data_IF_544271922544
#
_entry.id   IF_544271922544
#
_cell.length_a   1.000
_cell.length_b   1.000
_cell.length_c   1.000
_cell.angle_alpha   90.00
_cell.angle_beta   90.00
_cell.angle_gamma   90.00
#
_symmetry.space_group_name_H-M   'P 1'
#
loop_
_entity.id
_entity.type
_entity.pdbx_description
1 polymer ?
#
# COMPACT_ATOMS: atom_id res chain seq x y z
N UNK A 1 -6.56 30.85 1.72
CA UNK A 1 -7.08 31.26 0.37
C UNK A 1 -6.06 32.21 0.23
N UNK A 2 -5.08 31.78 -0.82
CA UNK A 2 -4.15 32.89 -1.67
C UNK A 2 -4.35 33.39 -2.65
N UNK A 3 -4.78 32.32 -3.74
CA UNK A 3 -5.51 32.17 -5.25
C UNK A 3 -5.70 33.94 -5.56
N UNK A 4 -6.56 34.58 -4.84
CA UNK A 4 -7.18 35.99 -5.23
C UNK A 4 -5.91 37.44 -5.25
N UNK A 5 -5.01 36.79 -4.20
CA UNK A 5 -3.94 37.64 -3.69
C UNK A 5 -2.80 37.32 -4.82
N UNK A 6 -2.65 36.43 -5.75
CA UNK A 6 -1.90 36.08 -6.60
C UNK A 6 -1.32 37.56 -7.41
N UNK A 7 -2.11 38.13 -8.14
CA UNK A 7 -2.08 39.56 -8.71
C UNK A 7 -0.71 39.94 -8.26
N UNK A 8 -0.71 40.56 -6.85
CA UNK A 8 -0.12 41.26 -5.97
C UNK A 8 1.22 40.71 -5.73
N UNK A 9 1.03 39.38 -5.47
CA UNK A 9 2.65 38.98 -5.39
C UNK A 9 3.46 38.95 -6.31
N UNK A 10 2.85 38.56 -7.84
CA UNK A 10 3.14 38.99 -8.92
C UNK A 10 4.11 40.24 -9.33
N UNK A 11 3.78 41.38 -8.76
CA UNK A 11 3.02 42.89 -8.79
C UNK A 11 2.58 42.57 -10.70
N UNK A 12 1.79 42.04 -10.87
CA UNK A 12 0.62 41.97 -12.01
C UNK A 12 -0.64 42.25 -12.26
N UNK A 13 -0.78 43.55 -11.96
CA UNK A 13 -2.44 43.84 -11.28
C UNK A 13 -3.20 43.76 -12.74
N UNK A 14 -2.73 43.27 -13.83
CA UNK A 14 -3.41 42.72 -15.09
C UNK A 14 -3.71 41.90 -15.06
N UNK A 15 -3.77 40.05 -14.32
CA UNK A 15 -3.84 39.43 -14.23
C UNK A 15 -5.74 39.33 -13.44
N UNK A 16 -5.99 39.15 -13.58
CA UNK A 16 -7.80 39.00 -12.71
C UNK A 16 -8.35 37.19 -12.89
N UNK A 17 -8.17 36.88 -11.52
CA UNK A 17 -8.51 35.77 -10.58
C UNK A 17 -9.66 35.83 -10.71
N UNK A 18 -10.64 35.34 -11.31
CA UNK A 18 -11.77 34.69 -11.85
C UNK A 18 -12.08 33.70 -10.55
N UNK A 19 -13.83 33.30 -10.31
CA UNK A 19 -14.30 32.83 -9.26
C UNK A 19 -14.17 31.72 -10.03
N UNK A 20 -14.45 31.41 -11.16
CA UNK A 20 -14.66 30.04 -12.41
C UNK A 20 -12.96 29.64 -12.08
N UNK A 21 -12.07 30.34 -11.97
CA UNK A 21 -10.53 29.83 -12.25
C UNK A 21 -10.58 29.12 -10.56
N UNK A 22 -10.69 30.18 -9.76
CA UNK A 22 -10.85 29.43 -8.40
C UNK A 22 -11.03 28.02 -8.12
N UNK A 23 -12.67 27.51 -8.64
CA UNK A 23 -13.46 26.51 -8.51
C UNK A 23 -12.70 25.63 -9.58
N UNK A 24 -12.49 25.78 -10.63
CA UNK A 24 -11.74 25.07 -11.50
C UNK A 24 -10.13 24.42 -10.93
N UNK A 25 -9.57 25.65 -9.73
CA UNK A 25 -8.25 25.25 -9.20
C UNK A 25 -8.51 23.89 -8.11
N UNK A 26 -9.96 24.04 -7.40
CA UNK A 26 -9.73 23.14 -6.51
C UNK A 26 -10.58 21.64 -6.87
N UNK A 27 -11.30 22.18 -8.45
CA UNK A 27 -11.43 20.83 -8.65
C UNK A 27 -9.74 20.04 -9.20
N UNK A 28 -9.22 20.94 -9.58
CA UNK A 28 -7.92 20.32 -10.31
C UNK A 28 -7.11 20.12 -8.99
N UNK A 29 -6.80 20.10 -8.20
CA UNK A 29 -6.64 20.10 -6.89
C UNK A 29 -6.90 18.58 -6.20
N UNK A 30 -8.46 18.71 -6.30
CA UNK A 30 -9.30 17.39 -6.06
C UNK A 30 -8.89 16.48 -6.70
N UNK A 31 -8.99 16.68 -8.08
CA UNK A 31 -8.46 15.50 -8.84
C UNK A 31 -7.29 14.54 -8.23
N UNK A 32 -6.12 15.41 -8.59
CA UNK A 32 -5.11 14.97 -7.68
C UNK A 32 -4.95 14.37 -6.68
N UNK A 33 -5.79 14.83 -5.68
CA UNK A 33 -5.88 14.05 -4.80
C UNK A 33 -6.83 12.59 -4.26
N UNK A 34 -8.16 12.66 -5.36
CA UNK A 34 -8.75 11.91 -4.94
C UNK A 34 -9.69 10.92 -6.55
N UNK A 35 -7.91 11.46 -7.63
CA UNK A 35 -8.33 10.55 -9.33
C UNK A 35 -9.02 8.76 -8.53
N UNK A 36 -10.09 8.71 -9.06
CA UNK A 36 -10.20 7.22 -8.99
C UNK A 36 -9.03 6.21 -9.32
N UNK A 37 -8.10 4.88 -8.89
CA UNK A 37 -7.46 4.18 -9.18
C UNK A 37 -8.08 2.83 -9.09
N UNK A 38 -7.76 1.95 -9.32
CA UNK A 38 -7.54 0.57 -9.12
C UNK A 38 -6.95 -0.36 -7.83
N UNK A 39 -6.99 -1.05 -7.19
CA UNK A 39 -6.46 -1.43 -6.44
C UNK A 39 -6.98 -2.93 -6.38
N UNK A 40 -5.41 -3.60 -6.33
CA UNK A 40 -5.14 -4.70 -6.82
C UNK A 40 -5.45 -5.88 -6.13
N UNK A 41 -5.25 -5.68 -4.64
CA UNK A 41 -5.50 -6.35 -3.43
C UNK A 41 -7.11 -6.80 -3.08
N UNK A 42 -7.82 -5.51 -2.99
CA UNK A 42 -8.82 -5.85 -2.94
C UNK A 42 -10.18 -6.03 -3.85
N UNK A 43 -9.48 -5.73 -5.35
CA UNK A 43 -9.88 -5.67 -6.54
C UNK A 43 -11.10 -5.03 -6.87
N UNK A 44 -10.94 -3.41 -6.32
CA UNK A 44 -11.76 -2.69 -6.76
C UNK A 44 -11.69 -1.26 -7.20
N UNK A 45 -12.22 -0.04 -7.69
CA UNK A 45 -11.97 1.18 -7.68
C UNK A 45 -12.16 1.95 -5.95
N UNK A 46 -11.16 2.56 -6.26
CA UNK A 46 -10.88 3.56 -4.61
C UNK A 46 -10.15 4.97 -5.48
N UNK A 47 -10.93 6.11 -4.36
CA UNK A 47 -10.02 7.25 -5.03
C UNK A 47 -8.60 7.15 -4.22
N UNK A 48 -7.87 7.79 -5.06
CA UNK A 48 -6.27 8.22 -4.60
C UNK A 48 -5.77 8.08 -3.18
N UNK A 49 -6.69 9.17 -2.56
CA UNK A 49 -6.62 9.35 -1.35
C UNK A 49 -7.69 9.23 -0.50
N UNK A 50 -8.37 8.80 0.45
CA UNK A 50 -9.54 8.97 1.23
C UNK A 50 -10.00 10.24 1.11
N UNK A 51 -11.48 10.36 0.99
CA UNK A 51 -12.50 11.59 1.28
C UNK A 51 -12.46 12.29 2.47
N UNK A 52 -12.08 13.32 2.63
CA UNK A 52 -12.37 14.15 4.06
C UNK A 52 -13.43 13.60 4.60
N UNK A 53 -13.28 12.87 5.66
CA UNK A 53 -15.27 13.20 6.70
C UNK A 53 -15.75 14.46 6.72
N UNK A 54 -16.78 14.09 5.68
CA UNK A 54 -17.38 15.45 6.33
C UNK A 54 -17.92 15.45 7.46
N UNK A 55 -17.65 16.11 8.47
CA UNK A 55 -18.24 16.82 10.04
C UNK A 55 -19.40 16.94 9.29
N UNK A 56 -20.44 16.48 9.45
CA UNK A 56 -21.84 16.96 9.16
C UNK A 56 -22.27 15.87 10.44
N UNK A 57 -23.04 15.94 11.17
CA UNK A 57 -23.69 16.72 11.91
C UNK A 57 -23.52 16.62 13.60
N UNK A 58 -23.60 17.27 14.23
CA UNK A 58 -23.44 17.39 15.88
C UNK A 58 -25.46 17.36 15.86
N UNK A 59 -25.37 16.40 17.06
CA UNK A 59 -26.78 15.92 17.71
C UNK A 59 -27.64 16.04 17.09
N UNK A 60 -28.85 14.64 16.84
CA UNK A 60 -29.59 14.65 17.15
C UNK A 60 -30.23 13.15 16.61
N UNK A 61 -31.13 12.57 17.83
CA UNK A 61 -31.70 11.30 18.25
C UNK A 61 -32.46 11.07 16.57
N UNK A 62 -31.55 9.72 16.10
CA UNK A 62 -32.53 8.37 15.35
C UNK A 62 -33.03 8.72 14.44
N UNK A 63 -32.69 8.54 13.39
CA UNK A 63 -32.74 7.30 12.01
C UNK A 63 -31.70 6.59 11.25
N UNK A 64 -32.03 5.11 11.44
CA UNK A 64 -31.08 4.24 10.47
C UNK A 64 -31.72 4.47 9.11
N UNK A 65 -30.84 5.94 8.56
CA UNK A 65 -31.01 5.84 6.90
C UNK A 65 -29.41 6.08 6.15
N UNK A 66 -29.38 5.13 5.36
CA UNK A 66 -28.46 4.97 4.52
C UNK A 66 -28.56 6.15 3.65
N UNK A 67 -27.70 6.89 4.33
CA UNK A 67 -27.42 8.64 3.74
C UNK A 67 -26.71 7.89 2.33
N UNK A 68 -26.42 7.60 1.26
CA UNK A 68 -25.50 6.98 0.44
C UNK A 68 -25.87 7.61 -1.09
N UNK A 69 -26.47 8.83 -0.96
CA UNK A 69 -27.13 9.66 -1.99
C UNK A 69 -26.69 11.27 -2.52
N UNK A 70 -26.49 11.84 -1.43
CA UNK A 70 -26.15 13.25 -1.74
C UNK A 70 -25.01 13.81 -2.18
N UNK A 71 -23.95 13.20 -0.95
CA UNK A 71 -22.26 13.42 -1.10
C UNK A 71 -21.56 12.80 -2.55
N UNK A 72 -22.36 11.76 -3.07
CA UNK A 72 -21.39 10.94 -3.96
C UNK A 72 -20.93 11.69 -5.27
N UNK A 73 -21.59 12.79 -5.35
CA UNK A 73 -21.30 13.87 -6.71
C UNK A 73 -20.50 14.83 -6.61
N UNK A 74 -20.14 15.19 -5.31
CA UNK A 74 -19.21 16.25 -5.48
C UNK A 74 -17.62 15.65 -5.85
N UNK A 75 -16.99 14.51 -6.22
CA UNK A 75 -16.21 14.01 -7.12
C UNK A 75 -16.24 13.45 -7.89
N UNK A 76 -17.09 14.13 -9.23
CA UNK A 76 -17.50 12.95 -9.53
C UNK A 76 -16.83 13.37 -11.28
N UNK A 77 -15.82 14.15 -11.27
CA UNK A 77 -14.78 15.36 -12.06
C UNK A 77 -13.49 14.22 -11.92
N UNK A 78 -13.39 13.43 -10.94
CA UNK A 78 -12.26 13.24 -10.38
C UNK A 78 -12.72 11.54 -11.23
N UNK A 79 -13.45 11.02 -11.60
CA UNK A 79 -13.52 9.78 -11.70
C UNK A 79 -15.21 9.07 -10.79
N UNK A 80 -15.70 7.89 -11.94
CA UNK A 80 -16.71 6.97 -11.06
C UNK A 80 -16.17 5.66 -10.89
N UNK A 81 -16.41 5.57 -9.92
CA UNK A 81 -16.78 3.64 -9.28
C UNK A 81 -17.94 3.10 -9.78
N UNK A 82 -16.98 2.06 -10.41
CA UNK A 82 -17.56 0.72 -10.62
C UNK A 82 -18.17 -0.58 -9.99
N UNK A 83 -18.52 -1.21 -10.73
CA UNK A 83 -18.48 -2.43 -9.66
C UNK A 83 -17.41 -3.27 -9.96
N UNK A 84 -16.97 -3.87 -8.68
CA UNK A 84 -15.62 -4.39 -8.79
C UNK A 84 -15.17 -5.41 -9.96
N UNK A 85 -16.73 -6.09 -10.48
CA UNK A 85 -16.27 -7.06 -11.54
C UNK A 85 -16.09 -5.88 -13.21
N UNK A 86 -16.68 -4.71 -13.49
CA UNK A 86 -16.40 -4.02 -14.24
C UNK A 86 -14.71 -3.19 -14.18
N UNK A 87 -14.69 -3.03 -12.85
CA UNK A 87 -13.00 -2.54 -12.85
C UNK A 87 -12.42 -3.38 -12.92
N UNK A 88 -12.26 -4.78 -12.67
CA UNK A 88 -11.49 -5.83 -12.95
C UNK A 88 -10.95 -5.96 -14.15
N UNK A 89 -12.37 -5.83 -15.18
CA UNK A 89 -12.22 -6.13 -16.36
C UNK A 89 -11.26 -5.29 -16.71
N UNK A 90 -11.65 -4.06 -17.16
CA UNK A 90 -11.07 -2.56 -17.32
C UNK A 90 -9.69 -2.76 -16.72
N UNK A 91 -9.14 -2.99 -15.69
CA UNK A 91 -7.84 -3.51 -15.10
C UNK A 91 -6.75 -4.54 -15.90
N UNK A 92 -7.92 -5.66 -16.71
CA UNK A 92 -6.98 -6.51 -17.33
C UNK A 92 -6.79 -5.77 -18.73
N UNK A 93 -7.69 -4.77 -18.89
CA UNK A 93 -7.35 -4.39 -20.80
C UNK A 93 -8.65 -4.60 -21.27
N UNK A 94 -9.45 -5.15 -20.80
CA UNK A 94 -11.06 -5.46 -21.63
C UNK A 94 -11.79 -3.91 -21.35
N UNK A 95 -11.70 -2.99 -22.22
CA UNK A 95 -12.18 -1.70 -22.55
C UNK A 95 -13.48 -2.25 -23.56
N UNK A 96 -14.57 -1.93 -23.46
CA UNK A 96 -16.06 -1.93 -24.18
C UNK A 96 -15.63 -1.13 -25.31
N UNK A 97 -15.68 -1.53 -27.05
CA UNK A 97 -15.52 -0.93 -27.89
C UNK A 97 -14.04 -0.68 -28.48
N UNK A 98 -13.08 -1.12 -27.92
CA UNK A 98 -11.70 -2.06 -28.13
C UNK A 98 -11.93 -2.68 -29.34
N UNK A 99 -10.94 -2.54 -30.21
CA UNK A 99 -11.18 -3.60 -31.38
C UNK A 99 -10.35 -4.96 -30.88
N UNK A 100 -10.13 -5.08 -29.69
CA UNK A 100 -10.03 -6.46 -29.07
C UNK A 100 -10.74 -7.13 -29.23
N UNK A 101 -10.37 -8.97 -29.97
CA UNK A 101 -11.21 -9.54 -30.02
C UNK A 101 -11.52 -11.04 -29.01
N UNK A 102 -10.44 -10.79 -28.50
CA UNK A 102 -10.37 -11.61 -26.94
C UNK A 102 -10.57 -10.80 -25.70
N UNK A 103 -11.14 -11.16 -25.00
CA UNK A 103 -11.47 -10.74 -23.69
C UNK A 103 -10.02 -11.43 -22.89
N UNK A 104 -9.47 -10.66 -22.05
CA UNK A 104 -8.33 -10.68 -21.04
C UNK A 104 -8.75 -11.40 -19.94
N UNK A 105 -8.42 -12.68 -19.60
CA UNK A 105 -9.27 -13.54 -18.64
C UNK A 105 -7.60 -13.80 -17.52
N UNK A 106 -7.57 -13.99 -16.00
CA UNK A 106 -6.34 -14.52 -15.19
C UNK A 106 -6.97 -16.02 -15.67
N UNK A 107 -5.52 -16.75 -15.38
CA UNK A 107 -5.98 -18.25 -15.60
C UNK A 107 -6.37 -18.69 -14.05
N UNK A 108 -6.75 -20.06 -13.57
CA UNK A 108 -7.66 -20.27 -13.08
C UNK A 108 -6.60 -20.62 -12.01
N UNK A 109 -5.45 -20.26 -12.04
CA UNK A 109 -4.04 -20.27 -10.69
C UNK A 109 -3.28 -19.22 -10.80
N UNK A 110 -3.53 -18.42 -10.36
CA UNK A 110 -2.78 -17.66 -10.37
C UNK A 110 -1.33 -17.10 -9.36
N UNK A 111 -0.22 -17.13 -9.74
CA UNK A 111 0.96 -17.23 -9.19
C UNK A 111 0.82 -16.77 -8.10
N UNK A 112 0.98 -16.73 -6.51
CA UNK A 112 1.34 -15.86 -5.45
C UNK A 112 1.97 -14.25 -5.72
N UNK A 113 3.36 -14.54 -6.22
CA UNK A 113 3.91 -13.29 -6.61
C UNK A 113 3.11 -12.45 -7.66
N UNK A 114 2.08 -12.88 -8.61
CA UNK A 114 1.34 -11.66 -9.02
C UNK A 114 0.67 -11.07 -8.38
N UNK A 115 0.45 -9.42 -8.68
CA UNK A 115 -0.39 -8.88 -8.26
C UNK A 115 -1.70 -9.21 -8.23
N UNK A 116 -2.33 -10.02 -8.92
CA UNK A 116 -3.51 -10.72 -9.45
C UNK A 116 -4.23 -11.55 -8.47
N UNK A 117 -3.02 -12.00 -7.98
CA UNK A 117 -3.54 -13.22 -6.56
C UNK A 117 -3.96 -12.66 -5.37
N UNK A 118 -4.98 -13.46 -5.20
CA UNK A 118 -5.43 -13.07 -3.66
C UNK A 118 -5.03 -13.41 -2.56
N UNK A 119 -3.75 -13.88 -2.32
CA UNK A 119 -2.65 -14.00 -1.68
C UNK A 119 -1.46 -13.03 -1.32
N UNK A 120 -1.57 -11.69 -3.02
CA UNK A 120 -0.23 -10.55 -3.16
C UNK A 120 0.14 -10.76 -2.42
N UNK A 121 1.38 -10.42 -1.83
CA UNK A 121 2.56 -9.85 -0.56
C UNK A 121 3.18 -8.52 -1.23
N UNK A 122 3.12 -7.36 -0.80
CA UNK A 122 3.88 -6.58 -1.04
C UNK A 122 5.85 -6.87 -0.88
N UNK A 123 6.96 -6.65 -1.22
CA UNK A 123 8.27 -6.72 -1.03
C UNK A 123 8.07 -6.75 0.89
N UNK A 124 7.64 -5.34 1.32
CA UNK A 124 8.10 -5.06 2.53
C UNK A 124 7.42 -6.23 3.63
N UNK A 125 6.15 -6.75 3.21
CA UNK A 125 5.58 -7.78 3.56
C UNK A 125 6.14 -8.65 3.73
N UNK A 126 6.62 -9.11 2.56
CA UNK A 126 7.44 -10.68 2.52
C UNK A 126 8.83 -10.72 3.31
N UNK A 127 9.39 -9.55 3.36
CA UNK A 127 10.57 -9.33 4.41
C UNK A 127 10.44 -9.00 5.40
N UNK A 128 9.04 -8.47 6.32
CA UNK A 128 8.94 -8.82 7.46
C UNK A 128 7.76 -9.60 8.03
N UNK A 129 7.37 -10.68 7.74
CA UNK A 129 7.21 -11.89 7.47
C UNK A 129 8.64 -13.01 7.56
N UNK A 130 9.88 -12.96 7.25
CA UNK A 130 10.21 -13.51 6.77
C UNK A 130 11.27 -13.15 8.10
N UNK A 131 11.50 -12.50 8.60
CA UNK A 131 11.76 -11.78 10.00
C UNK A 131 11.63 -12.28 10.74
N UNK A 132 9.54 -12.48 11.00
CA UNK A 132 9.22 -12.63 12.36
C UNK A 132 9.61 -14.08 11.98
N UNK A 133 9.24 -14.78 11.30
CA UNK A 133 9.69 -16.40 10.87
C UNK A 133 10.90 -16.72 11.86
N UNK A 134 12.08 -15.50 11.45
CA UNK A 134 13.36 -15.98 11.69
C UNK A 134 13.84 -15.66 13.64
N UNK A 135 12.22 -14.78 14.26
CA UNK A 135 12.17 -14.70 15.53
C UNK A 135 12.00 -15.71 16.37
N UNK A 136 11.05 -16.14 15.78
CA UNK A 136 9.74 -17.76 15.95
C UNK A 136 10.88 -18.70 15.63
N UNK A 137 12.02 -18.92 15.28
CA UNK A 137 12.64 -19.89 14.67
C UNK A 137 14.14 -20.28 16.23
N UNK A 138 14.17 -18.72 16.40
CA UNK A 138 15.23 -18.80 17.76
C UNK A 138 14.63 -18.44 18.90
N UNK A 139 13.27 -18.14 19.27
CA UNK A 139 12.68 -18.43 20.05
C UNK A 139 12.36 -19.63 20.36
N UNK A 140 12.28 -21.15 19.36
CA UNK A 140 11.96 -22.01 19.81
C UNK A 140 12.91 -22.83 20.22
N UNK A 141 14.11 -22.67 19.82
CA UNK A 141 15.58 -23.20 20.04
C UNK A 141 16.20 -22.92 21.67
N UNK A 142 15.29 -23.56 22.35
CA UNK A 142 15.47 -23.30 23.61
C UNK A 142 15.77 -24.44 24.85
N UNK A 143 16.31 -25.68 23.88
CA UNK A 143 16.22 -26.96 24.92
C UNK A 143 18.09 -28.00 25.52
N UNK A 144 18.66 -26.73 25.43
CA UNK A 144 19.72 -27.06 26.13
C UNK A 144 20.63 -26.24 27.06
N UNK A 145 19.65 -26.01 28.59
CA UNK A 145 20.16 -25.14 29.63
C UNK A 145 21.65 -26.57 29.93
N UNK A 146 22.70 -25.94 29.58
CA UNK A 146 23.73 -26.49 30.81
C UNK A 146 23.51 -26.44 32.20
N UNK A 147 23.13 -27.78 32.92
CA UNK A 147 22.42 -27.58 34.10
C UNK A 147 24.22 -27.40 35.05
N UNK A 148 24.34 -25.68 34.79
CA UNK A 148 25.46 -25.74 36.81
C UNK A 148 24.76 -26.05 37.48
N UNK A 149 25.08 -26.86 38.68
CA UNK A 149 25.22 -27.12 39.74
C UNK A 149 25.75 -25.59 40.71
N UNK A 150 25.15 -25.16 41.78
CA UNK A 150 25.66 -23.71 42.31
C UNK A 150 24.46 -23.84 43.86
N UNK A 151 25.20 -23.21 44.61
CA UNK A 151 25.87 -23.57 45.34
C UNK A 151 25.91 -23.91 47.14
N UNK A 152 26.26 -23.23 48.14
CA UNK A 152 26.17 -21.69 48.77
C UNK A 152 28.02 -21.95 49.45
N UNK A 153 28.14 -21.06 50.13
CA UNK A 153 28.68 -19.46 49.58
C UNK A 153 29.21 -18.60 51.12
N UNK A 154 30.88 -17.53 50.52
CA UNK A 154 31.41 -17.29 50.88
C UNK A 154 32.22 -16.15 50.24
N UNK A 155 32.35 -14.63 50.42
CA UNK A 155 32.16 -13.64 51.57
C UNK A 155 32.98 -12.41 50.81
N UNK A 156 31.78 -10.99 50.99
CA UNK A 156 32.16 -9.60 50.75
C UNK A 156 33.86 -9.24 50.34
N UNK A 157 34.27 -8.35 49.40
CA UNK A 157 33.33 -6.94 49.22
C UNK A 157 33.61 -6.69 47.66
N UNK A 158 32.81 -5.38 47.68
CA UNK A 158 32.87 -4.08 46.86
C UNK A 158 34.53 -3.96 46.04
N UNK A 159 34.06 -3.22 44.49
CA UNK A 159 34.27 -1.82 44.02
C UNK A 159 33.88 -1.89 42.66
N UNK A 160 33.73 -0.69 42.23
CA UNK A 160 33.51 0.09 40.96
C UNK A 160 33.80 -0.24 39.33
N UNK A 161 33.10 -0.45 38.52
CA UNK A 161 33.74 0.24 37.39
C UNK A 161 33.36 -0.30 35.95
N UNK A 162 33.20 -0.31 34.73
CA UNK A 162 33.00 1.37 33.79
C UNK A 162 32.82 0.35 32.66
N UNK A 163 31.95 0.82 31.66
CA UNK A 163 31.41 0.72 30.25
C UNK A 163 31.69 -0.36 29.30
N UNK A 164 31.14 -0.90 28.43
CA UNK A 164 31.43 -0.76 26.72
C UNK A 164 30.17 -1.26 26.01
N UNK A 165 29.34 -0.31 25.38
CA UNK A 165 28.69 -0.97 24.51
C UNK A 165 29.25 -1.60 23.15
N UNK A 166 28.81 -2.45 22.63
CA UNK A 166 28.72 -2.69 21.51
C UNK A 166 27.95 -3.38 20.62
N UNK A 167 27.59 -2.24 19.52
CA UNK A 167 26.31 -2.04 18.58
C UNK A 167 27.23 -2.96 17.45
N UNK A 168 26.69 -4.49 17.36
CA UNK A 168 27.20 -5.18 16.52
C UNK A 168 26.15 -4.99 14.84
N UNK A 169 26.96 -4.38 13.85
CA UNK A 169 25.90 -3.66 12.74
C UNK A 169 25.89 -5.67 11.59
N UNK A 170 25.20 -5.90 11.42
CA UNK A 170 25.09 -6.73 10.63
C UNK A 170 24.90 -6.59 9.14
N UNK A 171 25.54 -6.13 8.63
CA UNK A 171 25.33 -6.28 6.55
C UNK A 171 24.96 -7.93 6.07
N UNK A 172 24.21 -7.95 5.57
CA UNK A 172 24.26 -8.89 4.90
C UNK A 172 23.00 -9.01 3.80
N UNK A 173 23.19 -7.81 3.04
CA UNK A 173 22.09 -8.27 1.71
C UNK A 173 22.82 -9.30 1.03
N UNK A 174 21.25 -10.39 0.64
CA UNK A 174 21.26 -11.25 -0.11
C UNK A 174 20.03 -11.23 -0.52
N UNK A 175 19.77 -9.99 -1.71
CA UNK A 175 18.83 -10.13 -2.62
C UNK A 175 19.09 -10.85 -3.62
N UNK A 176 18.56 -12.44 -3.74
CA UNK A 176 18.47 -13.36 -4.98
C UNK A 176 16.87 -13.05 -5.69
N UNK A 177 16.71 -11.96 -6.22
CA UNK A 177 15.72 -11.84 -6.67
C UNK A 177 14.93 -13.14 -7.54
N UNK A 178 14.11 -13.80 -7.20
CA UNK A 178 13.80 -15.20 -8.10
C UNK A 178 13.21 -15.01 -8.90
N UNK A 179 13.72 -13.92 -10.30
CA UNK A 179 13.09 -13.51 -11.28
C UNK A 179 13.60 -14.22 -12.00
N UNK A 180 13.56 -15.57 -13.05
CA UNK A 180 14.02 -16.25 -14.00
C UNK A 180 15.02 -17.58 -13.67
N UNK A 181 14.05 -18.47 -12.76
CA UNK A 181 14.19 -19.41 -13.12
C UNK A 181 13.55 -20.25 -15.21
N UNK A 182 14.43 -19.75 -15.56
CA UNK A 182 14.20 -20.76 -17.17
C UNK A 182 14.53 -21.86 -17.61
N UNK A 183 13.10 -22.71 -17.36
CA UNK A 183 13.41 -24.20 -17.59
C UNK A 183 14.48 -24.82 -19.19
N UNK A 184 15.07 -24.63 -19.06
CA UNK A 184 16.00 -25.14 -20.30
C UNK A 184 15.67 -26.19 -20.52
N UNK A 185 14.29 -26.31 -21.26
CA UNK A 185 14.39 -27.38 -22.33
C UNK A 185 15.27 -27.79 -23.01
N UNK A 186 16.16 -29.03 -22.84
CA UNK A 186 16.90 -29.45 -23.49
C UNK A 186 17.16 -30.13 -24.73
N UNK A 187 17.07 -30.09 -26.04
CA UNK A 187 16.94 -30.43 -27.53
C UNK A 187 17.31 -31.53 -27.09
N UNK A 188 16.90 -32.31 -27.63
CA UNK A 188 16.97 -34.07 -27.85
C UNK A 188 16.49 -34.73 -29.42
N UNK A 189 17.95 -34.25 -30.07
CA UNK A 189 18.11 -34.80 -31.21
C UNK A 189 18.37 -36.70 -31.24
N UNK A 190 17.29 -37.06 -32.22
CA UNK A 190 17.07 -38.72 -32.81
C UNK A 190 16.51 -38.94 -33.20
N UNK A 191 16.31 -39.80 -34.41
CA UNK A 191 16.71 -40.20 -35.21
C UNK A 191 15.43 -39.71 -36.88
#
# INVERSE_FOLDING_TARGET
MVLPRLPRYLNKNSLKVTKQFIDDFIRAENTFLYQIVFDPVEKRQRPLNEYPLNQQSNEDDREFHSSSQESDNYFSYAGSIQSPEIATSFALGNIPGSSQIEQITLPENVPDWSIWSSNYKTAEMRRKEKYDEKIKKKSSCGAFMLKSPRPPPLHISNSLSTMGSKILANSLADDNDDFVSSEKIKDLHKV
#
